data_IF_607989125200
#
_entry.id   IF_607989125200
#
_cell.length_a   1.000
_cell.length_b   1.000
_cell.length_c   1.000
_cell.angle_alpha   90.00
_cell.angle_beta   90.00
_cell.angle_gamma   90.00
#
_symmetry.space_group_name_H-M   'P 1'
#
loop_
_entity.id
_entity.type
_entity.pdbx_description
1 polymer ?
#
# COMPACT_ATOMS: atom_id res chain seq x y z
N UNK A 1 4.83 -43.14 17.43
CA UNK A 1 4.95 -42.84 16.23
C UNK A 1 3.55 -41.91 15.80
N UNK A 2 2.45 -42.08 16.18
CA UNK A 2 1.42 -41.01 15.66
C UNK A 2 1.69 -39.67 15.85
N UNK A 3 2.20 -39.37 17.87
CA UNK A 3 2.35 -37.83 17.55
C UNK A 3 3.34 -36.94 16.72
N UNK A 4 4.17 -38.07 16.53
CA UNK A 4 5.24 -37.22 15.34
C UNK A 4 4.89 -36.83 14.02
N UNK A 5 4.14 -37.89 13.64
CA UNK A 5 3.72 -37.78 12.17
C UNK A 5 2.00 -36.80 11.73
N UNK A 6 1.90 -36.00 13.44
CA UNK A 6 0.74 -34.83 13.58
C UNK A 6 1.56 -33.53 13.60
N UNK A 7 2.57 -34.02 14.38
CA UNK A 7 3.53 -32.67 14.33
C UNK A 7 3.81 -32.37 13.16
N UNK A 8 4.52 -33.10 12.07
CA UNK A 8 5.10 -32.70 10.67
C UNK A 8 3.84 -32.50 10.07
N UNK A 9 2.99 -33.11 9.85
CA UNK A 9 1.92 -32.54 9.07
C UNK A 9 1.17 -31.41 9.58
N UNK A 10 0.92 -30.67 10.74
CA UNK A 10 1.01 -29.59 11.46
C UNK A 10 1.92 -28.55 10.39
N UNK A 11 2.74 -29.29 10.76
CA UNK A 11 4.16 -27.68 10.36
C UNK A 11 3.99 -27.63 8.54
N UNK A 12 4.11 -28.70 8.22
CA UNK A 12 3.41 -28.65 6.90
C UNK A 12 2.73 -28.09 6.05
N UNK A 13 1.81 -28.19 7.01
CA UNK A 13 0.48 -26.84 6.59
C UNK A 13 0.43 -25.51 7.32
N UNK A 14 1.12 -25.18 7.92
CA UNK A 14 1.65 -24.06 8.77
C UNK A 14 2.51 -23.10 7.42
N UNK A 15 3.52 -24.01 6.73
CA UNK A 15 4.45 -23.24 5.89
C UNK A 15 4.07 -23.14 4.50
N UNK A 16 3.12 -24.01 4.17
CA UNK A 16 2.00 -24.20 2.79
C UNK A 16 0.92 -22.92 3.00
N UNK A 17 0.61 -22.53 3.81
CA UNK A 17 -0.34 -21.78 4.40
C UNK A 17 0.20 -20.00 4.14
N UNK A 18 1.12 -19.79 5.40
CA UNK A 18 1.79 -19.29 5.31
C UNK A 18 2.63 -18.74 3.95
N UNK A 19 3.72 -19.65 3.27
CA UNK A 19 4.00 -19.64 2.19
C UNK A 19 2.91 -18.99 0.95
N UNK A 20 1.65 -19.45 0.49
CA UNK A 20 0.73 -19.03 -0.08
C UNK A 20 0.10 -17.95 0.39
N UNK A 21 -0.35 -17.73 1.88
CA UNK A 21 -0.26 -15.81 2.33
C UNK A 21 0.64 -14.72 1.60
N UNK A 22 1.97 -15.32 1.71
CA UNK A 22 3.19 -14.83 1.53
C UNK A 22 3.36 -14.33 0.14
N UNK A 23 3.44 -15.21 -0.78
CA UNK A 23 3.02 -15.37 -2.03
C UNK A 23 1.68 -14.27 -2.71
N UNK A 24 1.13 -14.43 -2.40
CA UNK A 24 -0.37 -13.78 -2.40
C UNK A 24 -0.05 -12.16 -2.37
N UNK A 25 0.28 -12.48 -1.14
CA UNK A 25 0.94 -10.66 -0.84
C UNK A 25 2.05 -10.02 -1.62
N UNK A 26 2.86 -10.55 -2.02
CA UNK A 26 3.82 -10.21 -2.91
C UNK A 26 3.38 -10.01 -4.74
N UNK A 27 2.55 -10.99 -4.64
CA UNK A 27 1.67 -10.79 -6.10
C UNK A 27 0.79 -9.87 -6.62
N UNK A 28 0.12 -9.48 -5.00
CA UNK A 28 -1.03 -8.40 -5.01
C UNK A 28 -0.03 -6.79 -4.52
N UNK A 29 0.89 -7.26 -4.62
CA UNK A 29 1.84 -5.20 -3.87
C UNK A 29 0.96 -4.75 -5.19
N UNK A 30 0.62 -3.91 -4.63
CA UNK A 30 0.51 -2.25 -5.91
C UNK A 30 1.54 -1.96 -6.50
N UNK A 31 1.63 -2.01 -7.57
CA UNK A 31 2.81 -1.77 -8.55
C UNK A 31 2.20 -0.21 -9.48
N UNK A 32 2.82 0.85 -9.49
CA UNK A 32 2.23 1.93 -10.67
C UNK A 32 2.59 2.92 -10.07
N UNK A 33 2.15 4.34 -10.53
CA UNK A 33 2.23 5.44 -10.36
C UNK A 33 1.03 5.95 -9.90
N UNK A 34 0.83 6.46 -8.86
CA UNK A 34 -0.35 7.05 -8.51
C UNK A 34 0.16 8.79 -8.36
N UNK A 35 -1.20 9.40 -9.03
CA UNK A 35 -1.39 10.69 -9.33
C UNK A 35 -1.93 11.50 -7.99
N UNK A 36 -1.60 12.33 -7.22
CA UNK A 36 -2.51 12.87 -6.02
C UNK A 36 -3.01 13.86 -6.36
N UNK A 37 -4.56 14.63 -6.80
CA UNK A 37 -4.93 15.52 -7.03
C UNK A 37 -5.06 16.51 -5.80
N UNK A 38 -4.84 17.84 -5.47
CA UNK A 38 -5.05 18.40 -3.97
C UNK A 38 -6.96 18.72 -4.16
N UNK A 39 -7.79 18.02 -3.94
CA UNK A 39 -9.04 18.83 -3.51
C UNK A 39 -9.76 19.35 -2.01
N UNK A 40 -10.48 20.76 -2.01
CA UNK A 40 -11.02 21.12 -1.22
C UNK A 40 -11.68 20.57 0.31
N UNK A 41 -11.79 19.18 0.26
CA UNK A 41 -12.34 18.51 1.11
C UNK A 41 -11.87 17.13 1.59
N UNK A 42 -11.53 15.87 0.33
CA UNK A 42 -10.43 15.35 0.28
C UNK A 42 -9.73 14.87 -0.68
N UNK A 43 -8.25 15.19 -0.42
CA UNK A 43 -7.03 14.51 -1.40
C UNK A 43 -8.26 13.58 -2.48
N UNK A 44 -7.69 13.28 -3.83
CA UNK A 44 -8.17 12.28 -4.67
C UNK A 44 -6.95 11.46 -5.29
N UNK A 45 -6.63 10.32 -5.75
CA UNK A 45 -5.54 9.54 -5.86
C UNK A 45 -6.18 9.03 -7.17
N UNK A 46 -5.24 9.18 -8.98
CA UNK A 46 -5.63 7.98 -9.78
C UNK A 46 -4.33 7.07 -9.83
N UNK A 47 -4.70 6.02 -10.38
CA UNK A 47 -3.33 5.22 -10.99
C UNK A 47 -3.09 5.60 -12.32
N UNK A 48 -2.08 5.77 -12.66
CA UNK A 48 -1.43 5.87 -14.20
C UNK A 48 -1.56 4.20 -14.77
N UNK A 49 -2.30 4.03 -15.96
CA UNK A 49 -2.24 2.84 -16.62
C UNK A 49 -1.44 2.43 -17.04
N UNK A 50 -1.03 1.41 -17.35
CA UNK A 50 -0.07 0.81 -18.94
C UNK A 50 -0.50 1.65 -20.06
N UNK A 51 -1.81 1.59 -20.19
CA UNK A 51 -1.87 2.42 -21.41
C UNK A 51 -1.67 3.94 -21.45
N UNK A 52 -0.66 4.48 -20.14
CA UNK A 52 -0.94 5.90 -20.30
C UNK A 52 -1.83 7.01 -19.28
N UNK A 53 -3.23 6.59 -19.50
CA UNK A 53 -4.22 7.15 -19.06
C UNK A 53 -4.31 7.00 -17.91
N UNK A 54 -4.85 8.06 -17.17
CA UNK A 54 -5.28 7.54 -15.35
C UNK A 54 -6.61 7.09 -15.73
N UNK A 55 -7.00 6.32 -14.22
CA UNK A 55 -7.63 5.63 -13.78
C UNK A 55 -9.25 6.27 -12.92
N UNK A 56 -9.82 5.59 -12.51
CA UNK A 56 -10.96 6.21 -11.49
C UNK A 56 -10.22 7.55 -10.53
N UNK A 57 -11.18 8.18 -10.30
CA UNK A 57 -10.52 9.29 -9.23
C UNK A 57 -10.99 8.45 -7.97
N UNK A 58 -10.45 8.16 -6.91
CA UNK A 58 -10.70 7.69 -5.68
C UNK A 58 -9.82 8.06 -4.74
N UNK A 59 -10.94 8.76 -3.72
CA UNK A 59 -10.25 9.37 -1.90
C UNK A 59 -9.13 8.47 -1.43
N UNK A 60 -8.35 9.63 -1.22
CA UNK A 60 -7.37 9.12 -0.30
C UNK A 60 -7.40 9.69 0.73
N UNK A 61 -6.72 8.96 1.77
CA UNK A 61 -6.59 9.08 2.99
C UNK A 61 -5.00 8.70 3.43
N UNK A 62 -4.36 9.57 4.71
CA UNK A 62 -3.43 9.06 4.64
C UNK A 62 -3.29 8.71 6.29
N UNK A 63 -2.87 7.50 6.57
CA UNK A 63 -2.75 6.66 8.02
C UNK A 63 -1.56 7.44 8.44
N UNK A 64 -0.94 7.28 7.51
CA UNK A 64 0.50 7.15 8.50
C UNK A 64 1.34 8.28 7.86
N UNK A 65 2.23 9.24 8.38
CA UNK A 65 2.94 9.97 7.32
C UNK A 65 4.02 10.18 8.31
N UNK A 66 5.33 9.54 8.31
CA UNK A 66 6.52 9.88 8.26
C UNK A 66 7.51 10.17 7.44
N UNK A 67 8.80 10.59 8.07
CA UNK A 67 10.57 11.08 7.04
C UNK A 67 10.60 9.62 6.16
N UNK A 68 10.18 8.60 6.76
CA UNK A 68 10.80 6.87 6.72
C UNK A 68 9.60 6.51 6.07
N UNK A 69 8.42 6.53 5.74
CA UNK A 69 7.61 5.46 5.91
C UNK A 69 6.13 6.42 5.52
N UNK A 70 5.44 6.19 4.30
CA UNK A 70 4.09 6.45 3.84
C UNK A 70 2.93 5.43 3.65
N UNK A 71 1.84 5.61 4.80
CA UNK A 71 0.90 5.15 4.42
C UNK A 71 -0.53 5.60 3.88
N UNK A 72 -0.95 5.16 2.17
CA UNK A 72 -2.01 5.98 1.88
C UNK A 72 -3.40 4.58 2.27
N UNK A 73 -4.21 5.24 2.24
CA UNK A 73 -5.34 4.53 1.85
C UNK A 73 -5.85 4.96 0.47
N UNK A 74 -5.92 4.10 -0.48
CA UNK A 74 -6.58 4.77 -1.47
C UNK A 74 -7.54 3.95 -1.84
N UNK A 75 -9.06 4.62 -1.92
CA UNK A 75 -9.97 4.11 -1.75
C UNK A 75 -9.88 2.53 -0.61
N UNK A 76 -10.64 1.69 -1.61
CA UNK A 76 -10.56 0.36 -0.31
C UNK A 76 -8.80 -0.24 -0.16
N UNK A 77 -8.40 -0.12 -0.85
CA UNK A 77 -6.46 -0.45 -0.95
C UNK A 77 -5.69 0.19 -0.41
N UNK A 78 -4.76 -0.20 0.70
CA UNK A 78 -3.40 -0.04 1.67
C UNK A 78 -2.41 0.00 0.85
N UNK A 79 -1.88 0.87 0.57
CA UNK A 79 -0.30 1.53 -0.09
C UNK A 79 0.36 1.79 0.89
N UNK A 80 1.60 0.54 1.45
CA UNK A 80 2.85 1.35 1.70
C UNK A 80 3.67 1.91 0.94
N UNK A 81 4.50 3.04 1.29
CA UNK A 81 5.28 3.91 -0.09
C UNK A 81 6.66 3.74 1.15
N UNK A 82 8.05 3.26 0.65
CA UNK A 82 9.29 3.57 1.20
C UNK A 82 9.65 4.86 0.64
N UNK A 83 10.77 5.15 1.05
CA UNK A 83 11.22 6.56 1.02
C UNK A 83 11.70 6.59 -0.69
N UNK A 84 12.33 5.67 -1.36
CA UNK A 84 12.74 5.59 -1.88
C UNK A 84 12.05 4.99 -3.30
N UNK A 85 10.99 5.13 -2.83
CA UNK A 85 9.68 4.70 -3.87
C UNK A 85 9.13 6.19 -4.29
N UNK A 86 9.13 7.20 -3.67
CA UNK A 86 8.93 8.44 -3.56
C UNK A 86 9.96 9.52 -4.08
N UNK A 87 9.39 10.25 -5.26
CA UNK A 87 10.95 11.35 -5.48
C UNK A 87 10.50 12.32 -4.10
N UNK A 88 11.67 12.96 -3.76
CA UNK A 88 11.92 13.88 -2.47
C UNK A 88 10.78 15.28 -2.67
N UNK A 89 10.59 15.55 -3.78
CA UNK A 89 9.78 17.02 -4.08
C UNK A 89 8.39 16.66 -4.17
N UNK A 90 8.03 15.18 -4.56
CA UNK A 90 6.57 14.42 -4.04
C UNK A 90 6.43 14.10 -2.75
N UNK A 91 7.33 13.50 -2.17
CA UNK A 91 7.46 13.00 -0.44
C UNK A 91 6.98 14.74 -0.11
N UNK A 92 7.75 15.67 -0.11
CA UNK A 92 7.51 17.13 0.49
C UNK A 92 6.05 17.79 0.23
N UNK A 93 5.51 17.17 -1.10
CA UNK A 93 4.24 17.46 -1.51
C UNK A 93 3.11 16.92 -0.88
N UNK A 94 3.09 15.50 -0.55
CA UNK A 94 2.12 14.51 0.04
C UNK A 94 2.69 15.07 1.29
N UNK A 95 2.99 15.13 2.06
CA UNK A 95 3.83 15.64 3.89
C UNK A 95 2.76 17.30 3.72
N UNK A 96 2.98 18.32 2.64
CA UNK A 96 2.06 19.58 2.47
C UNK A 96 0.77 19.37 2.08
N UNK A 97 0.10 17.97 1.65
CA UNK A 97 -0.85 17.44 1.11
C UNK A 97 -2.10 17.22 2.58
N UNK A 98 -1.08 16.37 3.43
CA UNK A 98 -1.91 15.51 4.48
C UNK A 98 -1.63 16.31 5.78
N UNK A 99 -0.49 17.11 5.55
CA UNK A 99 -0.10 17.79 6.85
C UNK A 99 -0.88 19.49 7.11
N UNK A 100 -2.04 18.79 7.34
CA UNK A 100 -3.19 20.44 7.72
C UNK A 100 -3.02 20.76 9.18
N UNK A 101 -2.82 21.22 9.77
CA UNK A 101 -2.49 21.37 11.38
C UNK A 101 -4.14 22.04 11.48
N UNK A 102 -5.03 21.00 12.73
CA UNK A 102 -6.37 20.99 12.60
C UNK A 102 -7.31 20.18 12.08
N UNK A 103 -6.95 19.11 11.71
CA UNK A 103 -7.58 17.25 12.04
C UNK A 103 -7.28 16.43 12.92
#
# INVERSE_FOLDING_TARGET
MCLATVGWALTAVVVLVGGGCLWRSIRCLPHGTLYLLPRAQEPLGRWLLPQGELDESLVVSCDYLTPWLVGLKVGQQRVWLWPDSIPWEAHRAVRRLFHSPGR
#
